data_IF_546915564775
#
_entry.id   IF_546915564775
#
_cell.length_a   1.000
_cell.length_b   1.000
_cell.length_c   1.000
_cell.angle_alpha   90.00
_cell.angle_beta   90.00
_cell.angle_gamma   90.00
#
_symmetry.space_group_name_H-M   'P 1'
#
loop_
_entity.id
_entity.type
_entity.pdbx_description
1 polymer ?
#
# COMPACT_ATOMS: atom_id res chain seq x y z
N UNK A 1 -16.24 -17.40 40.17
CA UNK A 1 -15.91 -16.72 38.93
C UNK A 1 -16.61 -17.11 37.80
N UNK A 2 -17.51 -16.39 37.58
CA UNK A 2 -18.14 -17.04 35.70
C UNK A 2 -17.46 -16.12 34.86
N UNK A 3 -16.69 -17.19 33.73
CA UNK A 3 -16.09 -16.84 32.60
C UNK A 3 -17.21 -16.61 31.69
N UNK A 4 -17.26 -15.45 30.94
CA UNK A 4 -18.44 -14.86 29.97
C UNK A 4 -17.67 -15.58 28.80
N UNK A 5 -18.09 -16.62 28.42
CA UNK A 5 -18.31 -17.03 26.86
C UNK A 5 -18.52 -16.26 25.95
N UNK A 6 -17.94 -15.38 25.18
CA UNK A 6 -18.85 -14.33 24.37
C UNK A 6 -19.04 -15.45 22.90
N UNK A 7 -19.90 -16.16 23.08
CA UNK A 7 -20.48 -16.97 21.83
C UNK A 7 -21.06 -15.83 20.86
N UNK A 8 -20.42 -15.23 19.55
CA UNK A 8 -20.73 -15.01 18.74
C UNK A 8 -21.49 -15.85 17.81
N UNK A 9 -23.09 -15.67 18.46
CA UNK A 9 -24.16 -16.63 17.33
C UNK A 9 -23.77 -15.83 16.33
N UNK A 10 -23.30 -16.63 15.07
CA UNK A 10 -23.15 -15.99 13.30
C UNK A 10 -24.44 -16.43 12.87
N UNK A 11 -25.84 -15.34 13.49
CA UNK A 11 -26.94 -15.36 12.52
C UNK A 11 -27.02 -15.34 11.19
N UNK A 12 -27.08 -16.56 10.95
CA UNK A 12 -26.89 -17.08 9.65
C UNK A 12 -28.32 -16.48 8.77
N UNK A 13 -28.38 -15.18 7.59
CA UNK A 13 -29.10 -15.16 7.42
C UNK A 13 -30.17 -15.41 6.41
N UNK A 14 -31.68 -15.78 6.33
CA UNK A 14 -32.34 -17.20 4.98
C UNK A 14 -32.06 -15.96 4.06
N UNK A 15 -32.68 -16.68 2.66
CA UNK A 15 -32.56 -16.20 1.52
C UNK A 15 -34.16 -15.29 1.48
N UNK A 16 -35.03 -15.64 1.92
CA UNK A 16 -35.84 -15.28 1.88
C UNK A 16 -36.21 -13.69 3.07
N UNK A 17 -35.54 -14.42 3.80
CA UNK A 17 -35.13 -12.44 4.86
C UNK A 17 -35.00 -11.44 3.88
N UNK A 18 -33.80 -12.21 2.95
CA UNK A 18 -32.90 -11.07 1.98
C UNK A 18 -33.73 -11.00 0.99
N UNK A 19 -34.74 -11.09 0.69
CA UNK A 19 -35.61 -11.05 -0.52
C UNK A 19 -36.57 -9.96 0.40
N UNK A 20 -36.90 -9.54 1.52
CA UNK A 20 -38.30 -8.48 2.31
C UNK A 20 -37.41 -7.23 1.82
N UNK A 21 -35.74 -7.11 1.90
CA UNK A 21 -34.93 -5.84 2.13
C UNK A 21 -35.82 -5.15 0.53
N UNK A 22 -35.42 -3.83 0.60
CA UNK A 22 -35.88 -3.05 -0.35
C UNK A 22 -34.84 -3.04 -1.40
N UNK A 23 -34.78 -2.52 -2.65
CA UNK A 23 -33.60 -1.87 -3.73
C UNK A 23 -32.30 -1.49 -3.02
N UNK A 24 -33.49 -0.28 -2.16
CA UNK A 24 -31.67 0.44 -2.05
C UNK A 24 -31.26 -0.42 -0.78
N UNK A 25 -31.65 -0.38 0.27
CA UNK A 25 -30.89 -1.09 1.34
C UNK A 25 -30.46 -2.71 0.63
N UNK A 26 -30.64 -3.40 -0.10
CA UNK A 26 -29.57 -4.36 -1.08
C UNK A 26 -28.13 -3.72 -1.66
N UNK A 27 -28.50 -2.77 -2.57
CA UNK A 27 -27.34 -2.21 -3.10
C UNK A 27 -26.19 -1.15 -2.15
N UNK A 28 -27.26 -0.73 -1.22
CA UNK A 28 -26.05 -0.56 0.06
C UNK A 28 -24.71 -1.11 0.47
N UNK A 29 -25.92 -2.41 1.01
CA UNK A 29 -25.43 -3.37 1.61
C UNK A 29 -23.75 -4.14 0.59
N UNK A 30 -24.30 -3.97 -0.55
CA UNK A 30 -23.51 -4.12 -1.47
C UNK A 30 -22.16 -3.58 -1.97
N UNK A 31 -22.44 -2.23 -1.99
CA UNK A 31 -21.74 -0.75 -1.82
C UNK A 31 -20.90 -0.54 -0.66
N UNK A 32 -21.03 -1.17 0.62
CA UNK A 32 -20.12 -0.73 1.41
C UNK A 32 -19.48 -1.87 1.82
N UNK A 33 -19.41 -3.23 0.81
CA UNK A 33 -18.49 -4.28 1.02
C UNK A 33 -17.57 -3.94 -0.44
N UNK A 34 -17.86 -3.37 -1.60
CA UNK A 34 -17.58 -2.77 -2.42
C UNK A 34 -17.70 -4.22 -3.44
N UNK A 35 -18.75 -4.22 -3.65
CA UNK A 35 -19.34 -5.27 -4.72
C UNK A 35 -20.51 -4.65 -5.41
N UNK A 36 -20.61 -4.80 -6.66
CA UNK A 36 -21.65 -4.65 -8.12
C UNK A 36 -23.00 -4.33 -6.95
N UNK A 37 -23.37 -3.39 -7.74
CA UNK A 37 -24.40 -2.59 -7.67
C UNK A 37 -25.69 -3.23 -8.52
N UNK A 38 -25.12 -3.20 -9.64
CA UNK A 38 -25.97 -3.09 -10.52
C UNK A 38 -25.94 -4.69 -10.93
N UNK A 39 -27.37 -5.21 -11.83
CA UNK A 39 -28.28 -6.28 -11.99
C UNK A 39 -30.00 -6.41 -11.52
N UNK A 40 -30.81 -7.42 -11.36
CA UNK A 40 -32.05 -7.46 -10.86
C UNK A 40 -31.89 -7.45 -9.49
N UNK A 41 -33.27 -7.48 -9.05
CA UNK A 41 -33.28 -7.63 -7.37
C UNK A 41 -32.59 -8.60 -7.13
N UNK A 42 -33.91 -9.99 -8.29
CA UNK A 42 -32.79 -11.15 -7.71
C UNK A 42 -31.57 -11.76 -7.44
N UNK A 43 -30.07 -10.96 -8.22
CA UNK A 43 -29.14 -10.93 -8.34
C UNK A 43 -28.56 -10.26 -6.87
N UNK A 44 -29.17 -8.98 -7.18
CA UNK A 44 -28.50 -8.09 -5.48
C UNK A 44 -28.87 -9.08 -4.76
N UNK A 45 -29.83 -9.35 -4.08
CA UNK A 45 -30.32 -10.29 -2.83
C UNK A 45 -30.02 -11.70 -2.95
N UNK A 46 -29.05 -12.21 -4.18
CA UNK A 46 -28.26 -13.66 -4.30
C UNK A 46 -26.73 -12.79 -3.87
N UNK A 47 -26.34 -12.07 -3.64
CA UNK A 47 -25.41 -11.27 -3.86
C UNK A 47 -25.32 -11.45 -2.37
N UNK A 48 -26.44 -10.11 -1.82
CA UNK A 48 -26.53 -10.38 -0.30
C UNK A 48 -26.35 -11.32 0.51
N UNK A 49 -27.26 -12.33 0.17
CA UNK A 49 -27.74 -13.59 0.60
C UNK A 49 -26.00 -14.08 1.11
N UNK A 50 -25.16 -14.31 0.12
CA UNK A 50 -23.60 -14.42 -0.10
C UNK A 50 -22.24 -13.97 0.81
N UNK A 51 -23.01 -12.74 0.38
CA UNK A 51 -21.92 -11.53 1.21
C UNK A 51 -22.11 -12.01 2.78
N UNK A 52 -23.66 -11.98 3.16
CA UNK A 52 -24.02 -12.15 4.42
C UNK A 52 -23.03 -13.01 4.86
N UNK A 53 -23.84 -14.08 4.48
CA UNK A 53 -23.47 -15.26 5.08
C UNK A 53 -21.73 -16.15 5.48
N UNK A 54 -21.14 -15.55 4.21
CA UNK A 54 -19.70 -15.58 4.60
C UNK A 54 -19.29 -14.21 5.54
N UNK A 55 -20.01 -13.49 5.96
CA UNK A 55 -18.83 -12.44 6.78
C UNK A 55 -18.01 -11.50 6.08
N UNK A 56 -18.53 -11.06 5.06
CA UNK A 56 -17.20 -10.17 4.26
C UNK A 56 -17.68 -8.72 5.06
N UNK A 57 -16.23 -8.48 5.27
CA UNK A 57 -16.51 -7.24 6.14
C UNK A 57 -17.00 -5.90 5.31
N UNK A 58 -17.29 -4.95 5.79
CA UNK A 58 -17.32 -3.67 5.54
C UNK A 58 -15.63 -2.92 4.81
N UNK A 59 -16.00 -2.13 4.03
CA UNK A 59 -14.65 -1.62 3.12
C UNK A 59 -14.34 -0.44 3.96
N UNK A 60 -13.55 -0.14 4.93
CA UNK A 60 -13.13 1.43 5.83
C UNK A 60 -13.48 2.56 4.77
N UNK A 61 -14.60 3.27 4.78
CA UNK A 61 -15.31 4.98 4.12
C UNK A 61 -13.88 5.14 3.62
N UNK A 62 -13.67 5.96 2.62
CA UNK A 62 -12.95 6.78 2.14
C UNK A 62 -12.00 7.65 3.29
N UNK A 63 -12.62 8.20 4.20
CA UNK A 63 -12.24 8.81 5.48
C UNK A 63 -11.60 8.19 6.47
N UNK A 64 -12.07 7.01 6.47
CA UNK A 64 -11.13 5.53 7.16
C UNK A 64 -9.99 5.33 6.46
N UNK A 65 -10.35 5.13 5.26
CA UNK A 65 -9.10 4.88 4.68
C UNK A 65 -7.75 5.87 4.53
N UNK A 66 -8.06 7.24 4.36
CA UNK A 66 -6.92 8.21 4.61
C UNK A 66 -6.64 8.61 5.94
N UNK A 67 -7.70 8.05 7.17
CA UNK A 67 -7.51 8.33 8.23
C UNK A 67 -6.04 7.01 8.69
N UNK A 68 -6.55 6.03 8.14
CA UNK A 68 -5.78 5.06 8.53
C UNK A 68 -4.51 5.47 7.68
N UNK A 69 -4.41 5.59 6.42
CA UNK A 69 -3.27 5.58 6.12
C UNK A 69 -2.14 6.85 6.15
N UNK A 70 -3.21 7.72 6.59
CA UNK A 70 -2.37 8.70 7.71
C UNK A 70 -1.63 8.86 8.88
N UNK A 71 -2.12 7.35 9.69
CA UNK A 71 -1.42 6.83 10.89
C UNK A 71 -0.17 6.02 10.04
N UNK A 72 -0.45 5.30 9.16
CA UNK A 72 0.51 4.20 8.59
C UNK A 72 1.50 4.91 8.20
N UNK A 73 1.16 5.75 7.70
CA UNK A 73 2.19 7.09 7.09
C UNK A 73 2.96 7.47 8.01
N UNK A 74 2.49 8.15 9.64
CA UNK A 74 3.20 8.79 10.40
C UNK A 74 4.02 7.42 11.04
N UNK A 75 3.31 5.77 11.03
CA UNK A 75 4.59 5.02 12.13
C UNK A 75 5.73 4.68 11.54
N UNK A 76 5.68 5.10 10.25
CA UNK A 76 7.05 4.73 8.90
C UNK A 76 7.93 5.56 9.60
N UNK A 77 8.14 7.05 10.18
CA UNK A 77 9.13 7.67 10.42
C UNK A 77 9.46 7.31 11.71
N UNK A 78 8.68 6.62 12.58
CA UNK A 78 9.10 6.12 13.98
C UNK A 78 9.62 5.21 14.40
N UNK A 79 10.67 4.41 13.47
CA UNK A 79 10.90 3.04 13.15
C UNK A 79 12.48 3.62 12.76
N UNK A 80 12.94 2.86 14.00
CA UNK A 80 14.57 2.58 14.00
C UNK A 80 15.59 3.94 14.25
N UNK A 81 15.08 4.51 13.08
CA UNK A 81 16.50 6.06 13.01
C UNK A 81 15.20 7.24 12.65
N UNK A 82 14.98 8.11 13.84
CA UNK A 82 14.14 9.48 13.03
C UNK A 82 14.95 10.17 11.92
N UNK A 83 13.80 10.26 11.69
CA UNK A 83 14.05 11.40 10.18
C UNK A 83 12.97 12.35 9.67
N UNK A 84 13.03 13.54 9.70
CA UNK A 84 12.02 14.38 8.97
C UNK A 84 11.47 13.61 7.64
N UNK A 85 9.86 14.12 7.86
CA UNK A 85 8.91 13.71 6.64
C UNK A 85 9.66 14.14 5.17
N UNK A 86 9.80 13.63 4.64
CA UNK A 86 10.27 13.73 3.35
C UNK A 86 9.80 15.15 2.21
N UNK A 87 8.59 14.98 2.46
CA UNK A 87 7.74 16.06 1.81
C UNK A 87 7.77 17.26 2.55
N UNK A 88 8.57 17.42 3.76
CA UNK A 88 8.52 18.69 4.20
C UNK A 88 10.41 19.06 4.00
N UNK A 89 10.87 18.08 3.42
CA UNK A 89 12.50 18.71 3.34
C UNK A 89 12.34 19.53 2.15
N UNK A 90 12.43 21.35 2.31
CA UNK A 90 12.55 22.13 1.67
C UNK A 90 14.01 22.06 1.01
N UNK A 91 13.90 22.59 -0.29
CA UNK A 91 15.06 22.78 -0.96
C UNK A 91 16.76 22.22 -1.27
N UNK A 92 16.76 20.77 -0.47
CA UNK A 92 17.87 19.98 -0.95
C UNK A 92 17.67 18.58 -2.05
N UNK A 93 16.84 19.05 -2.61
CA UNK A 93 16.75 17.45 -3.76
C UNK A 93 17.35 17.77 -4.70
N UNK A 94 18.43 16.69 -5.23
CA UNK A 94 19.31 16.77 -6.41
C UNK A 94 19.02 15.50 -7.23
N UNK A 95 18.56 16.01 -8.30
CA UNK A 95 18.32 15.18 -9.36
C UNK A 95 19.09 13.74 -10.04
N UNK A 96 19.29 12.91 -10.26
CA UNK A 96 19.59 11.95 -10.81
C UNK A 96 20.73 12.45 -11.61
N UNK A 97 20.88 13.06 -12.05
CA UNK A 97 22.19 13.68 -13.37
C UNK A 97 23.46 13.89 -12.22
N UNK A 98 23.30 14.83 -11.02
CA UNK A 98 24.15 15.65 -10.18
C UNK A 98 23.77 14.77 -8.68
N UNK A 99 23.45 13.67 -8.87
CA UNK A 99 22.85 13.01 -7.23
C UNK A 99 23.57 11.49 -7.57
N UNK A 100 23.48 10.64 -8.61
CA UNK A 100 23.57 9.14 -9.35
C UNK A 100 25.18 9.04 -8.16
N UNK A 101 25.87 9.94 -8.32
CA UNK A 101 27.58 9.51 -7.53
C UNK A 101 27.41 9.44 -5.39
N UNK A 102 26.27 10.23 -4.85
CA UNK A 102 26.00 10.53 -3.92
C UNK A 102 24.83 9.53 -3.53
N UNK A 103 24.60 8.45 -4.20
CA UNK A 103 23.31 7.44 -3.85
C UNK A 103 24.22 6.66 -2.74
N UNK A 104 23.65 5.69 -1.84
CA UNK A 104 24.44 4.71 -0.86
C UNK A 104 24.43 3.59 -1.74
N UNK A 105 25.32 2.79 -1.38
CA UNK A 105 26.18 1.72 -2.21
C UNK A 105 24.62 0.11 -1.75
N UNK A 106 23.39 0.87 -2.20
CA UNK A 106 22.40 -0.22 -2.63
C UNK A 106 22.47 -1.18 -3.12
N UNK A 107 22.39 -2.53 -2.70
CA UNK A 107 22.40 -3.86 -3.73
C UNK A 107 21.40 -4.65 -3.45
N UNK A 108 21.20 -5.44 -4.53
CA UNK A 108 20.20 -6.48 -4.61
C UNK A 108 19.50 -6.85 -3.48
N UNK A 109 20.82 -7.28 -2.62
CA UNK A 109 20.60 -7.87 -1.20
C UNK A 109 19.48 -7.36 -0.25
N UNK A 110 20.16 -5.98 -0.07
CA UNK A 110 19.60 -5.04 0.73
C UNK A 110 17.68 -4.73 0.25
N UNK A 111 17.93 -4.78 -0.87
CA UNK A 111 16.20 -4.52 -1.81
C UNK A 111 15.29 -6.18 -1.48
N UNK A 112 15.86 -7.18 -1.15
CA UNK A 112 15.66 -8.44 -1.05
C UNK A 112 15.02 -8.49 0.63
N UNK A 113 16.23 -8.19 1.51
CA UNK A 113 15.60 -8.39 2.84
C UNK A 113 15.10 -7.42 3.13
N UNK A 114 14.99 -6.35 2.40
CA UNK A 114 13.75 -5.67 3.35
C UNK A 114 12.65 -5.65 2.86
N UNK A 115 12.12 -6.25 1.35
CA UNK A 115 10.92 -6.62 1.10
C UNK A 115 10.76 -8.48 1.90
N UNK A 116 11.54 -9.15 1.92
CA UNK A 116 11.22 -10.08 3.24
C UNK A 116 10.76 -10.04 4.46
N UNK A 117 11.55 -8.55 4.88
CA UNK A 117 11.55 -7.93 6.25
C UNK A 117 10.19 -7.84 6.39
N UNK A 118 9.61 -7.33 5.36
CA UNK A 118 8.07 -6.87 5.27
C UNK A 118 7.00 -7.64 4.72
N UNK A 119 7.20 -8.47 4.64
CA UNK A 119 6.05 -10.05 3.94
C UNK A 119 6.03 -10.80 4.94
N UNK A 120 7.10 -11.54 6.25
CA UNK A 120 7.59 -12.80 6.71
C UNK A 120 7.85 -13.83 5.35
N UNK A 121 8.07 -13.35 4.08
CA UNK A 121 8.52 -14.21 3.02
C UNK A 121 9.90 -14.65 3.38
N UNK A 122 9.73 -16.12 2.85
CA UNK A 122 10.79 -17.13 2.49
C UNK A 122 11.51 -16.77 1.57
N UNK A 123 12.69 -17.16 1.27
CA UNK A 123 13.46 -17.31 -0.26
C UNK A 123 13.06 -17.74 -1.35
N UNK A 124 11.98 -17.52 -2.10
CA UNK A 124 11.66 -18.14 -2.89
C UNK A 124 12.56 -17.53 -4.41
N UNK A 125 12.73 -18.95 -5.47
CA UNK A 125 13.42 -18.46 -6.86
C UNK A 125 12.83 -17.60 -7.56
N UNK A 126 11.63 -17.43 -7.30
CA UNK A 126 10.53 -16.47 -8.23
C UNK A 126 10.93 -15.13 -7.92
N UNK A 127 10.77 -14.96 -6.60
CA UNK A 127 11.74 -13.77 -5.77
C UNK A 127 12.74 -13.04 -6.20
N UNK A 128 14.16 -13.62 -6.29
CA UNK A 128 15.45 -13.75 -6.93
C UNK A 128 15.40 -13.30 -8.38
N UNK A 129 14.45 -13.91 -9.20
CA UNK A 129 14.51 -13.48 -10.64
C UNK A 129 13.43 -12.27 -11.19
N UNK A 130 12.71 -12.16 -10.09
CA UNK A 130 11.49 -10.68 -10.07
C UNK A 130 11.92 -9.45 -10.43
N UNK A 131 13.20 -9.07 -9.98
CA UNK A 131 14.23 -7.84 -10.62
C UNK A 131 14.11 -7.89 -11.69
N UNK A 132 14.26 -9.20 -12.96
CA UNK A 132 14.57 -8.91 -14.70
C UNK A 132 13.65 -9.01 -15.04
N UNK A 133 12.51 -9.26 -14.56
CA UNK A 133 10.90 -9.85 -15.49
C UNK A 133 9.86 -9.37 -14.35
N UNK A 134 9.31 -8.71 -12.97
CA UNK A 134 8.86 -8.10 -12.41
C UNK A 134 8.24 -7.26 -12.65
N UNK A 135 6.75 -6.66 -12.06
CA UNK A 135 6.40 -5.32 -12.35
C UNK A 135 7.40 -4.11 -12.40
N UNK A 136 8.30 -4.52 -11.28
CA UNK A 136 9.23 -3.00 -10.83
C UNK A 136 10.29 -2.72 -11.98
N UNK A 137 10.71 -3.65 -12.84
CA UNK A 137 11.45 -3.82 -13.74
C UNK A 137 10.69 -3.42 -14.90
N UNK A 138 9.25 -3.53 -15.72
CA UNK A 138 8.25 -2.86 -16.21
C UNK A 138 7.99 -1.62 -16.53
N UNK A 139 7.90 -1.34 -15.01
CA UNK A 139 7.79 0.46 -14.90
C UNK A 139 8.93 0.99 -15.05
N UNK A 140 10.31 0.37 -14.78
CA UNK A 140 11.62 0.91 -15.41
C UNK A 140 11.85 1.14 -16.83
N UNK A 141 11.37 0.03 -17.22
CA UNK A 141 11.55 -0.15 -19.17
C UNK A 141 10.73 0.69 -19.36
N UNK A 142 9.31 1.15 -18.84
CA UNK A 142 8.50 1.97 -19.88
C UNK A 142 8.46 3.15 -19.24
N UNK A 143 9.56 3.60 -18.35
CA UNK A 143 9.53 5.45 -18.51
C UNK A 143 8.81 5.51 -17.48
N UNK A 144 7.93 4.58 -16.50
CA UNK A 144 6.90 5.13 -15.57
C UNK A 144 7.52 5.50 -14.32
N UNK A 145 8.82 4.98 -13.80
CA UNK A 145 9.04 6.05 -13.36
C UNK A 145 10.01 6.83 -13.36
N UNK A 146 9.76 8.02 -13.02
CA UNK A 146 10.36 9.52 -13.88
C UNK A 146 11.41 9.46 -12.31
N UNK A 147 11.92 10.56 -12.86
CA UNK A 147 13.59 11.30 -12.06
C UNK A 147 13.34 10.84 -10.91
N UNK A 148 14.26 10.28 -10.21
CA UNK A 148 15.05 10.02 -9.20
C UNK A 148 15.66 10.70 -8.55
N UNK A 149 15.44 11.79 -7.21
CA UNK A 149 15.75 12.89 -6.40
C UNK A 149 16.36 12.29 -5.18
N UNK A 150 17.49 12.60 -4.87
CA UNK A 150 18.16 12.27 -3.72
C UNK A 150 18.46 13.16 -2.43
N UNK A 151 18.79 13.25 -1.43
CA UNK A 151 18.12 14.00 -0.53
C UNK A 151 19.01 13.45 0.68
N UNK A 152 20.03 14.15 1.44
CA UNK A 152 21.23 13.80 2.26
C UNK A 152 20.58 13.88 4.03
N UNK A 153 19.18 14.91 3.68
CA UNK A 153 18.76 15.36 4.73
C UNK A 153 19.87 16.50 5.59
N UNK A 154 20.97 15.58 6.12
CA UNK A 154 21.92 16.65 6.33
C UNK A 154 23.38 15.95 6.21
N UNK A 155 24.52 16.48 6.52
CA UNK A 155 25.85 15.56 6.04
C UNK A 155 25.94 14.74 7.17
N UNK A 156 25.82 15.09 8.48
CA UNK A 156 26.02 14.21 9.38
C UNK A 156 24.72 13.01 9.60
N UNK A 157 23.32 13.57 9.17
CA UNK A 157 22.70 12.55 9.41
C UNK A 157 23.27 11.16 8.79
N UNK A 158 22.90 9.87 9.55
CA UNK A 158 23.07 8.25 9.23
C UNK A 158 22.02 7.78 7.65
N UNK A 159 21.18 8.86 8.05
CA UNK A 159 19.88 7.90 6.12
C UNK A 159 20.16 9.29 5.65
N UNK A 160 20.15 9.07 4.57
CA UNK A 160 19.37 9.56 3.38
C UNK A 160 17.92 9.92 2.50
N UNK A 161 17.34 10.24 1.57
CA UNK A 161 16.06 9.87 0.89
C UNK A 161 16.51 10.27 -0.49
N UNK A 162 15.63 8.80 -1.00
CA UNK A 162 15.84 8.56 -2.73
C UNK A 162 14.19 8.80 -3.03
N UNK A 163 13.96 9.64 -3.60
CA UNK A 163 12.09 9.69 -3.88
C UNK A 163 12.00 9.93 -5.45
N UNK A 164 10.89 9.35 -5.92
CA UNK A 164 10.24 9.97 -6.96
C UNK A 164 8.81 9.78 -7.17
N UNK A 165 8.40 10.15 -8.73
CA UNK A 165 7.01 9.93 -9.21
C UNK A 165 6.88 8.53 -10.11
N UNK A 166 6.05 7.47 -10.11
CA UNK A 166 5.65 6.92 -10.49
C UNK A 166 4.12 6.70 -11.29
N UNK A 167 3.79 6.84 -12.77
CA UNK A 167 2.89 6.95 -13.44
C UNK A 167 2.11 5.61 -12.72
N UNK A 168 0.56 6.08 -12.84
CA UNK A 168 -0.64 4.68 -13.00
C UNK A 168 -0.51 3.58 -13.39
N UNK A 169 -0.44 2.44 -13.39
CA UNK A 169 -0.36 1.63 -14.50
C UNK A 169 -1.53 1.50 -15.88
N UNK A 170 -2.80 1.91 -14.85
CA UNK A 170 -4.28 1.37 -15.32
C UNK A 170 -5.24 2.78 -15.74
N UNK A 171 -4.33 3.52 -15.65
CA UNK A 171 -4.63 5.19 -15.90
C UNK A 171 -3.98 6.24 -16.04
N UNK A 172 -3.31 6.53 -17.41
CA UNK A 172 -2.61 7.40 -17.74
C UNK A 172 -2.61 9.23 -17.26
N UNK A 173 -3.73 9.27 -17.41
CA UNK A 173 -4.36 10.61 -16.88
C UNK A 173 -4.59 10.72 -15.58
N UNK A 174 -4.77 10.15 -14.54
CA UNK A 174 -4.46 10.01 -12.94
C UNK A 174 -2.93 10.88 -12.71
N UNK A 175 -2.81 11.56 -11.56
CA UNK A 175 -1.82 11.64 -10.59
C UNK A 175 -1.06 10.98 -10.54
N UNK A 176 0.03 10.78 -10.59
CA UNK A 176 1.40 9.83 -10.67
C UNK A 176 1.59 10.03 -8.64
N UNK A 177 2.04 8.29 -8.67
CA UNK A 177 2.27 7.60 -7.53
C UNK A 177 3.54 8.68 -6.59
N UNK A 178 3.44 9.11 -5.63
CA UNK A 178 4.98 9.89 -4.91
C UNK A 178 5.07 8.65 -4.14
N UNK A 179 6.26 8.30 -4.46
CA UNK A 179 6.72 7.32 -3.48
C UNK A 179 8.72 7.85 -3.25
N UNK A 180 9.19 7.22 -1.96
CA UNK A 180 10.18 7.76 -1.43
C UNK A 180 10.83 6.25 -0.77
N UNK A 181 12.07 5.82 -0.45
CA UNK A 181 12.94 4.85 0.05
C UNK A 181 13.61 6.24 0.99
N UNK A 182 13.97 5.10 2.46
CA UNK A 182 14.93 5.99 3.66
C UNK A 182 16.18 4.85 3.77
N UNK A 183 17.51 5.09 3.38
CA UNK A 183 18.13 4.38 3.28
C UNK A 183 19.34 4.90 4.25
N UNK A 184 20.24 3.80 4.70
CA UNK A 184 21.60 4.15 5.34
C UNK A 184 22.64 4.45 4.34
N UNK A 185 23.16 5.47 4.44
CA UNK A 185 24.16 5.93 3.53
C UNK A 185 25.34 5.08 3.40
N UNK A 186 26.30 4.84 4.59
CA UNK A 186 26.95 3.72 4.85
C UNK A 186 26.82 2.76 3.98
N UNK A 187 25.60 2.10 4.82
CA UNK A 187 26.19 0.36 4.06
C UNK A 187 25.01 0.01 2.96
N UNK A 188 24.25 0.94 2.74
CA UNK A 188 23.00 1.28 1.75
C UNK A 188 21.79 -0.06 1.99
N UNK A 189 21.39 -0.50 3.67
CA UNK A 189 20.71 -1.13 4.05
C UNK A 189 19.21 -0.45 4.11
N UNK A 190 18.15 -0.74 3.50
CA UNK A 190 16.95 0.33 3.26
C UNK A 190 15.68 -0.16 4.83
N UNK A 191 16.06 1.26 5.44
CA UNK A 191 15.05 1.28 6.69
C UNK A 191 13.68 0.94 6.43
N UNK A 192 12.96 2.07 5.19
CA UNK A 192 11.72 2.01 5.08
C UNK A 192 11.62 3.05 3.77
N UNK A 193 10.44 2.37 3.28
CA UNK A 193 10.07 2.99 1.90
C UNK A 193 8.35 3.37 1.89
N UNK A 194 7.78 4.24 1.46
CA UNK A 194 6.49 4.72 1.09
C UNK A 194 6.06 4.54 -0.68
N UNK A 195 5.08 4.26 -0.79
CA UNK A 195 3.92 4.23 -2.11
C UNK A 195 2.75 4.91 -2.15
N UNK A 196 2.46 6.22 -2.30
CA UNK A 196 1.02 6.63 -2.44
C UNK A 196 -0.24 5.62 -2.87
N UNK A 197 0.07 4.53 -3.77
CA UNK A 197 -0.80 3.74 -4.31
C UNK A 197 -1.71 2.79 -3.50
N UNK A 198 -2.19 2.13 -4.16
CA UNK A 198 -3.42 1.84 -3.38
C UNK A 198 -2.66 0.40 -2.96
N UNK A 199 -2.20 0.29 -3.41
CA UNK A 199 -1.37 -1.42 -3.48
C UNK A 199 0.21 -1.01 -2.35
N UNK A 200 0.24 0.10 -1.72
CA UNK A 200 1.74 0.23 -1.24
C UNK A 200 1.54 0.34 0.34
#
# INVERSE_FOLDING_TARGET
MASASNDLENDIISHEEVETWNLEALKDFCRCRGYKVTGSKKDLVSRVYFLYNNCVPEKPGAKEEESTRKRDYQSIFRHRISAPDPYKLKNTWVGEEKGLTKWPPVSYVDIDWFLRKANNAGLSKEALTAYKTGKAFSYFSCDWLKEVFYNPITKSHQCCFLKADCMPSNRLNDTPHALWVKIIKDTGEIVSAYCSCVAG
#
